data_IF_047302578149
#
_entry.id   IF_047302578149
#
_cell.length_a   1.000
_cell.length_b   1.000
_cell.length_c   1.000
_cell.angle_alpha   90.00
_cell.angle_beta   90.00
_cell.angle_gamma   90.00
#
_symmetry.space_group_name_H-M   'P 1'
#
loop_
_entity.id
_entity.type
_entity.pdbx_description
1 polymer ?
#
# COMPACT_ATOMS: atom_id res chain seq x y z
N UNK A 1 7.55 10.59 -0.60
CA UNK A 1 6.29 11.25 -1.44
C UNK A 1 4.96 11.33 -0.60
N UNK A 2 4.73 10.60 -0.79
CA UNK A 2 3.03 10.20 0.60
C UNK A 2 3.05 11.43 1.80
N UNK A 3 3.85 10.75 2.58
CA UNK A 3 3.89 11.31 3.65
C UNK A 3 4.09 13.12 3.35
N UNK A 4 5.12 13.22 3.06
CA UNK A 4 5.59 14.68 2.81
C UNK A 4 4.62 15.59 1.92
N UNK A 5 3.69 15.14 1.09
CA UNK A 5 2.46 15.02 0.78
C UNK A 5 1.11 15.44 1.87
N UNK A 6 0.78 14.51 2.45
CA UNK A 6 0.52 14.58 3.84
C UNK A 6 0.72 16.33 4.87
N UNK A 7 1.67 16.21 4.92
CA UNK A 7 2.27 17.32 5.48
C UNK A 7 1.80 18.80 5.27
N UNK A 8 2.06 18.90 3.68
CA UNK A 8 1.90 20.07 3.32
C UNK A 8 0.76 19.95 2.64
N UNK A 9 -0.51 19.37 2.68
CA UNK A 9 -1.86 19.52 3.08
C UNK A 9 -2.29 19.65 4.61
N UNK A 10 -1.95 19.64 5.02
CA UNK A 10 -2.08 19.91 6.78
C UNK A 10 -1.13 20.89 7.43
N UNK A 11 -0.36 20.93 6.69
CA UNK A 11 0.56 22.50 7.02
C UNK A 11 0.73 22.00 8.68
N UNK A 12 1.60 20.87 8.60
CA UNK A 12 2.13 20.25 10.04
C UNK A 12 3.32 19.69 9.42
N UNK A 13 4.34 19.63 10.28
CA UNK A 13 5.67 19.05 10.37
C UNK A 13 5.56 17.80 11.50
N UNK A 14 5.78 16.54 11.04
CA UNK A 14 5.49 16.01 11.85
C UNK A 14 6.87 15.53 12.54
N UNK A 15 7.53 14.90 13.52
CA UNK A 15 8.66 14.63 14.11
C UNK A 15 9.18 13.66 13.30
N UNK A 16 10.67 13.44 13.29
CA UNK A 16 11.41 12.57 12.59
C UNK A 16 11.26 10.96 13.31
N UNK A 17 10.79 10.69 14.24
CA UNK A 17 9.86 9.12 14.93
C UNK A 17 8.82 9.42 14.66
N UNK A 18 7.63 10.08 14.36
CA UNK A 18 6.58 9.77 13.81
C UNK A 18 6.04 9.65 12.28
N UNK A 19 7.30 10.20 11.67
CA UNK A 19 7.34 9.88 10.07
C UNK A 19 8.13 8.15 9.99
N UNK A 20 9.00 8.01 10.77
CA UNK A 20 9.66 6.18 10.82
C UNK A 20 8.61 5.27 11.24
N UNK A 21 7.85 5.99 12.49
CA UNK A 21 7.14 5.27 13.08
C UNK A 21 5.74 4.63 11.80
N UNK A 22 5.35 5.84 11.24
CA UNK A 22 4.26 5.45 9.72
C UNK A 22 5.26 4.85 9.00
N UNK A 23 6.34 4.85 8.45
CA UNK A 23 6.90 4.43 7.65
C UNK A 23 7.14 2.94 7.97
N UNK A 24 7.19 2.45 9.05
CA UNK A 24 7.36 0.82 9.29
C UNK A 24 5.67 0.29 9.03
N UNK A 25 5.06 1.28 10.25
CA UNK A 25 4.06 0.18 9.78
C UNK A 25 3.47 0.05 7.63
N UNK A 26 3.70 1.33 7.18
CA UNK A 26 3.57 1.16 5.74
C UNK A 26 4.25 0.32 5.44
N UNK A 27 5.55 -0.01 5.24
CA UNK A 27 6.37 -1.68 5.19
C UNK A 27 5.72 -2.64 5.62
N UNK A 28 5.38 -2.94 6.72
CA UNK A 28 4.51 -3.84 7.88
C UNK A 28 3.38 -4.51 6.68
N UNK A 29 3.17 -3.28 6.11
CA UNK A 29 1.44 -3.65 5.46
C UNK A 29 1.43 -4.23 4.25
N UNK A 30 2.80 -3.67 3.61
CA UNK A 30 2.81 -4.02 2.09
C UNK A 30 3.55 -5.28 2.45
N UNK A 31 4.01 -5.54 3.01
CA UNK A 31 4.48 -7.08 2.93
C UNK A 31 3.47 -7.97 3.58
N UNK A 32 2.84 -7.95 4.40
CA UNK A 32 1.79 -8.32 4.92
C UNK A 32 0.67 -8.64 3.44
N UNK A 33 0.46 -7.77 2.98
CA UNK A 33 -0.33 -7.71 2.01
C UNK A 33 -0.12 -8.50 0.38
N UNK A 34 1.25 -8.60 0.62
CA UNK A 34 1.76 -9.31 -0.04
C UNK A 34 1.64 -10.45 -0.34
N UNK A 35 2.29 -10.99 0.87
CA UNK A 35 2.00 -12.62 1.52
C UNK A 35 0.75 -12.86 1.77
N UNK A 36 -0.26 -12.40 1.86
CA UNK A 36 -1.56 -13.11 2.22
C UNK A 36 -2.56 -13.07 0.77
N UNK A 37 -2.02 -11.96 -0.05
CA UNK A 37 -2.78 -11.96 -1.83
C UNK A 37 -1.79 -13.40 -2.10
N UNK A 38 -0.61 -13.62 -1.96
CA UNK A 38 -0.29 -14.75 -2.87
C UNK A 38 -0.37 -15.99 -2.11
N UNK A 39 -1.29 -16.16 -0.85
CA UNK A 39 -1.62 -17.51 -0.52
C UNK A 39 -3.23 -17.41 -1.11
N UNK A 40 -3.75 -16.23 -0.99
CA UNK A 40 -5.85 -16.09 -1.75
C UNK A 40 -5.24 -16.89 -2.94
N UNK A 41 -4.41 -16.38 -3.85
CA UNK A 41 -4.35 -16.88 -5.15
C UNK A 41 -3.08 -18.35 -5.48
N UNK A 42 -3.09 -19.05 -4.40
CA UNK A 42 -2.74 -20.19 -4.40
C UNK A 42 -0.87 -20.37 -4.67
N UNK A 43 -0.41 -19.33 -4.24
CA UNK A 43 0.97 -18.98 -4.36
C UNK A 43 1.84 -18.59 -3.22
N UNK A 44 1.81 -19.28 -2.48
CA UNK A 44 2.23 -19.06 -0.92
C UNK A 44 3.79 -19.03 -1.17
N UNK A 45 4.02 -18.10 -0.20
CA UNK A 45 5.87 -17.41 -0.26
C UNK A 45 6.18 -16.87 -1.36
N UNK A 46 5.39 -16.36 -2.66
CA UNK A 46 5.35 -15.42 -3.91
C UNK A 46 5.09 -14.38 -3.63
N UNK A 47 6.11 -13.88 -3.20
CA UNK A 47 6.19 -12.11 -2.72
C UNK A 47 5.91 -10.98 -4.12
N UNK A 48 6.49 -11.85 -4.89
CA UNK A 48 6.24 -11.03 -6.42
C UNK A 48 4.89 -11.30 -6.57
N UNK A 49 4.15 -12.37 -6.75
CA UNK A 49 2.89 -12.82 -7.39
C UNK A 49 2.05 -11.92 -6.45
N UNK A 50 2.37 -11.91 -5.22
CA UNK A 50 1.61 -11.16 -4.39
C UNK A 50 1.17 -10.07 -4.51
N UNK A 51 2.47 -9.57 -4.62
CA UNK A 51 2.22 -7.62 -4.68
C UNK A 51 1.74 -7.34 -6.12
N UNK A 52 2.17 -8.01 -7.38
CA UNK A 52 1.77 -7.66 -8.55
C UNK A 52 0.09 -7.51 -8.36
N UNK A 53 -0.46 -8.84 -7.95
CA UNK A 53 -1.94 -8.87 -7.54
C UNK A 53 -2.17 -7.87 -7.05
N UNK A 54 -2.18 -7.65 -5.56
CA UNK A 54 -2.79 -7.20 -4.97
C UNK A 54 -2.81 -5.52 -5.43
N UNK A 55 -1.63 -4.76 -6.01
CA UNK A 55 -1.11 -3.58 -6.63
C UNK A 55 -2.41 -3.48 -7.48
N UNK A 56 -2.76 -4.47 -8.94
CA UNK A 56 -3.66 -4.68 -9.70
C UNK A 56 -4.83 -4.89 -9.17
N UNK A 57 -5.31 -5.23 -7.90
CA UNK A 57 -6.21 -5.57 -7.51
C UNK A 57 -6.83 -3.76 -7.43
N UNK A 58 -5.82 -3.56 -6.48
CA UNK A 58 -6.42 -1.81 -5.77
C UNK A 58 -6.52 -1.14 -7.04
N UNK A 59 -5.87 -1.01 -7.99
CA UNK A 59 -6.08 -0.41 -9.50
C UNK A 59 -7.70 -0.85 -10.16
N UNK A 60 -8.05 -1.72 -10.58
CA UNK A 60 -8.77 -2.20 -10.97
C UNK A 60 -10.45 -2.12 -10.35
N UNK A 61 -10.47 -2.17 -9.14
CA UNK A 61 -11.24 -1.95 -8.31
C UNK A 61 -11.51 -0.14 -7.95
N UNK A 62 -10.65 0.55 -7.92
CA UNK A 62 -10.83 1.96 -8.22
C UNK A 62 -11.17 2.19 -9.58
N UNK A 63 -10.68 1.96 -10.81
CA UNK A 63 -11.21 1.62 -12.27
C UNK A 63 -12.35 1.67 -12.00
N UNK A 64 -13.22 0.70 -11.86
CA UNK A 64 -14.53 -0.34 -11.89
C UNK A 64 -15.84 0.61 -10.95
N UNK A 65 -14.94 1.11 -9.72
CA UNK A 65 -15.95 1.85 -9.35
C UNK A 65 -16.05 3.56 -9.85
N UNK A 66 -15.25 4.13 -10.60
CA UNK A 66 -15.60 5.06 -11.21
C UNK A 66 -15.78 5.10 -12.51
N UNK A 67 -16.44 3.73 -13.09
CA UNK A 67 -16.94 3.91 -14.70
C UNK A 67 -16.19 3.70 -16.05
N UNK A 68 -16.87 3.92 -16.55
CA UNK A 68 -15.70 3.76 -17.92
C UNK A 68 -16.49 5.80 -18.24
N UNK A 69 -14.85 6.39 -17.73
CA UNK A 69 -14.55 7.78 -18.09
C UNK A 69 -13.86 8.20 -19.05
#
# INVERSE_FOLDING_TARGET
>A
SGLEMSQNSLRYNWTREEVDAKLDQIMVDIHKNAFETAEKYGMPGNYVAGANIAGFLKVAEAMTAQGLI
#
